data_IF_807552636519
#
_entry.id   IF_807552636519
#
_cell.length_a   1.000
_cell.length_b   1.000
_cell.length_c   1.000
_cell.angle_alpha   90.00
_cell.angle_beta   90.00
_cell.angle_gamma   90.00
#
_symmetry.space_group_name_H-M   'P 1'
#
loop_
_entity.id
_entity.type
_entity.pdbx_description
1 polymer ?
2 polymer ?
3 water ?
#
# COMPACT_ATOMS: atom_id res chain seq x y z
N UNK A 6 -0.85 -27.80 -18.05
CA UNK A 6 -1.93 -27.00 -18.61
C UNK A 6 -1.58 -25.52 -18.74
N UNK A 7 -2.29 -24.84 -19.64
CA UNK A 7 -2.18 -23.40 -19.87
C UNK A 7 -2.42 -22.58 -18.61
N UNK A 8 -3.46 -22.92 -17.86
CA UNK A 8 -3.72 -22.24 -16.62
C UNK A 8 -3.44 -23.24 -15.51
N UNK A 9 -2.29 -23.04 -14.89
CA UNK A 9 -1.83 -23.87 -13.82
C UNK A 9 -2.32 -23.39 -12.50
N UNK A 10 -1.75 -23.99 -11.46
CA UNK A 10 -2.15 -23.74 -10.08
C UNK A 10 -1.00 -23.05 -9.39
N UNK A 11 -1.26 -21.85 -8.87
CA UNK A 11 -0.29 -21.08 -8.12
C UNK A 11 -0.36 -21.47 -6.66
N UNK A 12 0.76 -22.01 -6.15
CA UNK A 12 0.84 -22.41 -4.75
C UNK A 12 2.29 -22.42 -4.32
N UNK A 13 2.56 -22.95 -3.11
CA UNK A 13 3.90 -22.78 -2.54
C UNK A 13 4.99 -23.48 -3.36
N UNK A 14 4.59 -24.52 -4.10
CA UNK A 14 5.49 -25.31 -4.95
C UNK A 14 5.72 -24.72 -6.32
N UNK A 15 4.72 -24.06 -6.90
CA UNK A 15 4.86 -23.52 -8.25
C UNK A 15 5.19 -22.03 -8.31
N UNK A 16 5.09 -21.33 -7.18
CA UNK A 16 5.33 -19.88 -7.13
C UNK A 16 6.70 -19.50 -7.70
N UNK A 17 7.76 -20.21 -7.28
CA UNK A 17 9.13 -19.85 -7.72
C UNK A 17 9.31 -19.93 -9.22
N UNK A 18 8.68 -20.91 -9.86
CA UNK A 18 8.76 -21.01 -11.30
C UNK A 18 8.00 -19.87 -12.01
N UNK A 19 6.83 -19.49 -11.50
CA UNK A 19 6.19 -18.30 -12.04
C UNK A 19 7.04 -17.04 -11.82
N UNK A 20 7.71 -16.93 -10.67
CA UNK A 20 8.53 -15.75 -10.37
C UNK A 20 9.81 -15.74 -11.20
N UNK A 21 10.26 -16.93 -11.62
CA UNK A 21 11.45 -17.06 -12.49
C UNK A 21 11.16 -16.95 -13.97
N UNK A 22 9.89 -16.96 -14.37
CA UNK A 22 9.52 -17.00 -15.79
C UNK A 22 9.85 -15.72 -16.54
N UNK A 23 9.96 -14.62 -15.81
CA UNK A 23 10.35 -13.33 -16.35
C UNK A 23 9.20 -12.65 -17.07
N UNK A 24 7.95 -13.10 -16.83
CA UNK A 24 6.80 -12.43 -17.43
C UNK A 24 5.76 -12.32 -16.34
N UNK A 25 4.78 -11.42 -16.53
CA UNK A 25 3.77 -11.25 -15.48
C UNK A 25 2.97 -12.53 -15.19
N UNK A 26 2.45 -12.56 -13.98
CA UNK A 26 1.56 -13.59 -13.54
C UNK A 26 0.18 -12.96 -13.23
N UNK A 27 -0.83 -13.53 -13.87
CA UNK A 27 -2.22 -13.23 -13.64
C UNK A 27 -2.78 -14.29 -12.71
N UNK A 28 -3.36 -13.82 -11.61
CA UNK A 28 -3.90 -14.68 -10.58
C UNK A 28 -5.42 -14.69 -10.67
N UNK A 29 -6.01 -15.89 -10.64
CA UNK A 29 -7.44 -16.09 -10.59
C UNK A 29 -7.71 -16.68 -9.21
N UNK A 30 -8.11 -15.82 -8.26
CA UNK A 30 -8.31 -16.19 -6.86
C UNK A 30 -9.76 -16.66 -6.75
N UNK A 31 -9.98 -17.89 -6.28
CA UNK A 31 -11.34 -18.24 -5.83
C UNK A 31 -11.26 -19.23 -4.70
N UNK A 32 -12.32 -19.24 -3.90
CA UNK A 32 -12.28 -19.95 -2.66
C UNK A 32 -12.57 -21.45 -2.77
N UNK A 33 -13.14 -21.90 -3.89
CA UNK A 33 -13.39 -23.36 -4.05
C UNK A 33 -12.72 -23.87 -5.31
N UNK A 34 -12.35 -25.14 -5.32
CA UNK A 34 -11.89 -25.78 -6.55
C UNK A 34 -12.90 -25.67 -7.71
N UNK A 35 -14.21 -25.85 -7.48
CA UNK A 35 -15.19 -25.66 -8.58
C UNK A 35 -15.15 -24.27 -9.21
N UNK A 36 -15.03 -23.23 -8.40
CA UNK A 36 -15.06 -21.89 -8.96
C UNK A 36 -13.75 -21.65 -9.68
N UNK A 37 -12.67 -22.18 -9.12
CA UNK A 37 -11.37 -22.06 -9.82
C UNK A 37 -11.45 -22.69 -11.21
N UNK A 38 -12.04 -23.88 -11.29
CA UNK A 38 -12.22 -24.54 -12.58
C UNK A 38 -13.14 -23.77 -13.51
N UNK A 39 -14.24 -23.27 -13.00
CA UNK A 39 -15.18 -22.48 -13.81
C UNK A 39 -14.51 -21.25 -14.40
N UNK A 40 -13.75 -20.53 -13.56
CA UNK A 40 -13.10 -19.31 -14.02
C UNK A 40 -11.94 -19.65 -14.94
N UNK A 41 -11.18 -20.69 -14.63
CA UNK A 41 -10.11 -21.12 -15.54
C UNK A 41 -10.64 -21.44 -16.92
N UNK A 42 -11.68 -22.27 -16.97
CA UNK A 42 -12.31 -22.59 -18.27
C UNK A 42 -12.78 -21.34 -19.02
N UNK A 43 -13.36 -20.40 -18.29
CA UNK A 43 -13.94 -19.21 -18.87
C UNK A 43 -12.84 -18.36 -19.46
N UNK A 44 -11.72 -18.27 -18.76
CA UNK A 44 -10.67 -17.32 -19.13
C UNK A 44 -9.58 -17.95 -19.98
N UNK A 45 -9.65 -19.25 -20.24
CA UNK A 45 -8.64 -19.96 -21.07
C UNK A 45 -8.30 -19.21 -22.35
N UNK A 46 -9.29 -18.70 -23.10
CA UNK A 46 -8.92 -18.11 -24.38
C UNK A 46 -8.09 -16.87 -24.24
N UNK A 47 -8.24 -16.16 -23.12
CA UNK A 47 -7.38 -15.00 -22.84
C UNK A 47 -5.96 -15.49 -22.50
N UNK A 48 -5.83 -16.50 -21.65
CA UNK A 48 -4.52 -17.12 -21.36
C UNK A 48 -3.88 -17.62 -22.64
N UNK A 49 -4.68 -18.16 -23.57
CA UNK A 49 -4.10 -18.65 -24.82
C UNK A 49 -3.58 -17.50 -25.65
N UNK A 50 -4.37 -16.45 -25.76
CA UNK A 50 -3.97 -15.27 -26.54
C UNK A 50 -2.68 -14.69 -25.97
N UNK A 51 -2.52 -14.78 -24.66
CA UNK A 51 -1.37 -14.23 -23.95
C UNK A 51 -0.23 -15.24 -23.70
N UNK A 52 -0.23 -16.37 -24.41
CA UNK A 52 0.74 -17.41 -24.13
C UNK A 52 2.15 -16.86 -24.30
N UNK A 53 2.99 -17.05 -23.29
CA UNK A 53 4.34 -16.47 -23.27
C UNK A 53 4.46 -14.98 -23.02
N UNK A 54 3.32 -14.31 -22.85
CA UNK A 54 3.28 -12.89 -22.57
C UNK A 54 2.87 -12.68 -21.11
N UNK A 55 1.81 -13.36 -20.69
CA UNK A 55 1.36 -13.32 -19.30
C UNK A 55 1.00 -14.74 -18.94
N UNK A 56 1.55 -15.24 -17.86
CA UNK A 56 1.16 -16.53 -17.31
C UNK A 56 -0.11 -16.33 -16.50
N UNK A 57 -0.99 -17.33 -16.59
CA UNK A 57 -2.24 -17.31 -15.84
C UNK A 57 -2.25 -18.51 -14.93
N UNK A 58 -2.73 -18.33 -13.71
CA UNK A 58 -2.97 -19.46 -12.84
C UNK A 58 -4.12 -19.19 -11.91
N UNK A 59 -4.69 -20.26 -11.43
CA UNK A 59 -5.62 -20.17 -10.32
C UNK A 59 -4.88 -20.21 -8.99
N UNK A 60 -5.49 -19.66 -7.97
CA UNK A 60 -4.89 -19.68 -6.64
C UNK A 60 -6.04 -19.86 -5.66
N UNK A 61 -5.80 -20.79 -4.74
CA UNK A 61 -6.77 -21.15 -3.69
C UNK A 61 -6.86 -20.00 -2.72
N UNK A 62 -7.97 -19.29 -2.81
CA UNK A 62 -8.18 -18.08 -2.03
C UNK A 62 -8.60 -18.41 -0.62
N UNK A 63 -8.97 -19.68 -0.38
CA UNK A 63 -9.16 -20.12 1.02
C UNK A 63 -7.78 -20.26 1.74
N UNK A 64 -6.93 -21.16 1.28
CA UNK A 64 -5.57 -21.37 1.82
C UNK A 64 -4.71 -20.13 1.72
N UNK A 65 -4.77 -19.48 0.58
CA UNK A 65 -3.82 -18.43 0.25
C UNK A 65 -4.47 -17.09 0.00
N UNK A 66 -5.62 -16.85 0.59
CA UNK A 66 -6.29 -15.56 0.54
C UNK A 66 -5.39 -14.40 0.95
N UNK A 67 -4.50 -14.65 1.93
CA UNK A 67 -3.60 -13.60 2.41
C UNK A 67 -2.70 -13.12 1.30
N UNK A 68 -2.42 -14.01 0.38
CA UNK A 68 -1.57 -13.66 -0.77
C UNK A 68 -2.18 -12.52 -1.61
N UNK A 69 -3.49 -12.39 -1.58
CA UNK A 69 -4.18 -11.28 -2.26
C UNK A 69 -3.63 -9.92 -1.87
N UNK A 70 -3.20 -9.75 -0.61
CA UNK A 70 -2.53 -8.52 -0.17
C UNK A 70 -1.26 -8.18 -0.94
N UNK A 71 -0.53 -9.19 -1.41
CA UNK A 71 0.67 -8.97 -2.26
C UNK A 71 0.33 -8.31 -3.58
N UNK A 72 -0.94 -8.40 -3.98
CA UNK A 72 -1.41 -7.83 -5.24
C UNK A 72 -2.25 -6.55 -5.05
N UNK A 73 -2.26 -6.01 -3.81
CA UNK A 73 -3.11 -4.87 -3.44
C UNK A 73 -4.59 -5.17 -3.70
N UNK A 74 -4.96 -6.43 -3.50
CA UNK A 74 -6.32 -6.87 -3.47
C UNK A 74 -6.72 -6.94 -2.01
N UNK A 75 -8.00 -6.79 -1.77
CA UNK A 75 -8.57 -7.07 -0.44
C UNK A 75 -8.52 -8.56 -0.19
N UNK A 76 -8.18 -8.95 1.06
CA UNK A 76 -7.90 -10.33 1.41
C UNK A 76 -9.20 -11.07 1.79
N UNK A 77 -10.33 -10.40 1.65
CA UNK A 77 -11.62 -10.94 2.14
C UNK A 77 -12.72 -10.96 1.08
N UNK A 78 -12.38 -10.65 -0.16
CA UNK A 78 -13.38 -10.46 -1.20
C UNK A 78 -13.02 -11.26 -2.44
N UNK A 79 -13.68 -12.40 -2.62
CA UNK A 79 -13.34 -13.32 -3.68
C UNK A 79 -14.61 -13.70 -4.44
N UNK A 80 -14.50 -14.05 -5.72
CA UNK A 80 -13.24 -14.23 -6.43
C UNK A 80 -12.61 -12.91 -6.81
N UNK A 81 -11.35 -13.00 -7.26
CA UNK A 81 -10.57 -11.81 -7.54
C UNK A 81 -9.58 -12.13 -8.60
N UNK A 82 -9.10 -11.10 -9.24
CA UNK A 82 -8.16 -11.26 -10.34
C UNK A 82 -7.15 -10.14 -10.20
N UNK A 83 -5.87 -10.45 -10.43
CA UNK A 83 -4.84 -9.43 -10.46
C UNK A 83 -3.68 -9.90 -11.29
N UNK A 84 -2.92 -8.93 -11.78
CA UNK A 84 -1.68 -9.22 -12.50
C UNK A 84 -0.53 -8.67 -11.70
N UNK A 85 0.49 -9.49 -11.50
CA UNK A 85 1.74 -9.05 -10.89
C UNK A 85 2.78 -8.93 -12.00
N UNK A 86 3.35 -7.74 -12.14
CA UNK A 86 4.50 -7.52 -12.97
C UNK A 86 5.69 -7.88 -12.11
N UNK A 87 6.27 -9.03 -12.40
CA UNK A 87 7.28 -9.57 -11.52
C UNK A 87 8.57 -8.80 -11.74
N UNK A 88 8.90 -8.51 -13.00
CA UNK A 88 10.11 -7.72 -13.31
C UNK A 88 10.10 -6.44 -12.48
N UNK A 89 9.01 -5.70 -12.59
CA UNK A 89 8.95 -4.31 -12.14
C UNK A 89 8.44 -4.17 -10.70
N UNK A 90 8.14 -5.30 -10.03
CA UNK A 90 7.41 -5.29 -8.76
C UNK A 90 6.20 -4.35 -8.76
N UNK A 91 5.34 -4.51 -9.75
CA UNK A 91 4.12 -3.72 -9.85
C UNK A 91 2.92 -4.64 -9.81
N UNK A 92 1.83 -4.14 -9.24
CA UNK A 92 0.64 -4.91 -9.02
C UNK A 92 -0.52 -4.21 -9.67
N UNK A 93 -1.35 -4.98 -10.39
CA UNK A 93 -2.51 -4.46 -11.08
C UNK A 93 -3.73 -5.26 -10.72
N UNK A 94 -4.40 -4.84 -9.64
CA UNK A 94 -5.59 -5.53 -9.20
C UNK A 94 -6.79 -5.14 -10.05
N UNK A 95 -7.62 -6.13 -10.38
CA UNK A 95 -8.90 -5.88 -11.00
C UNK A 95 -9.87 -5.57 -9.88
N UNK A 96 -10.76 -4.62 -10.13
CA UNK A 96 -11.69 -4.10 -9.10
C UNK A 96 -12.57 -5.22 -8.55
N UNK A 97 -12.50 -5.44 -7.24
CA UNK A 97 -13.14 -6.60 -6.63
C UNK A 97 -14.63 -6.39 -6.48
N UNK A 98 -15.09 -5.19 -6.84
CA UNK A 98 -16.50 -4.86 -6.94
C UNK A 98 -17.08 -5.19 -8.32
N UNK A 99 -16.22 -5.49 -9.29
CA UNK A 99 -16.71 -5.93 -10.60
C UNK A 99 -16.77 -7.43 -10.71
N UNK A 100 -17.75 -7.92 -11.47
CA UNK A 100 -17.86 -9.33 -11.77
C UNK A 100 -16.72 -9.77 -12.71
N UNK A 101 -16.17 -10.96 -12.44
CA UNK A 101 -15.14 -11.55 -13.30
C UNK A 101 -15.87 -12.22 -14.46
N UNK A 102 -15.99 -11.49 -15.55
CA UNK A 102 -16.58 -12.01 -16.75
C UNK A 102 -15.50 -12.13 -17.79
N UNK A 103 -15.79 -12.91 -18.83
CA UNK A 103 -14.86 -12.96 -19.94
C UNK A 103 -14.58 -11.57 -20.50
N UNK A 104 -15.63 -10.81 -20.78
CA UNK A 104 -15.45 -9.55 -21.48
C UNK A 104 -14.63 -8.60 -20.59
N UNK A 105 -14.95 -8.52 -19.30
CA UNK A 105 -14.26 -7.55 -18.40
C UNK A 105 -12.80 -7.95 -18.18
N UNK A 106 -12.52 -9.25 -18.03
CA UNK A 106 -11.14 -9.68 -17.80
C UNK A 106 -10.37 -9.50 -19.10
N UNK A 107 -10.98 -9.84 -20.23
CA UNK A 107 -10.31 -9.55 -21.51
C UNK A 107 -9.98 -8.07 -21.66
N UNK A 108 -10.92 -7.20 -21.31
CA UNK A 108 -10.67 -5.79 -21.43
C UNK A 108 -9.58 -5.34 -20.46
N UNK A 109 -9.63 -5.85 -19.24
CA UNK A 109 -8.58 -5.57 -18.24
C UNK A 109 -7.18 -6.00 -18.70
N UNK A 110 -7.09 -7.23 -19.20
CA UNK A 110 -5.79 -7.77 -19.62
C UNK A 110 -5.35 -6.98 -20.83
N UNK A 111 -6.28 -6.68 -21.73
CA UNK A 111 -5.92 -5.86 -22.92
C UNK A 111 -5.42 -4.46 -22.54
N UNK A 112 -6.10 -3.82 -21.59
CA UNK A 112 -5.64 -2.55 -21.05
C UNK A 112 -4.25 -2.66 -20.41
N UNK A 113 -4.03 -3.73 -19.65
CA UNK A 113 -2.71 -3.92 -19.01
C UNK A 113 -1.64 -4.04 -20.11
N UNK A 114 -1.91 -4.88 -21.10
CA UNK A 114 -0.95 -5.11 -22.19
C UNK A 114 -0.72 -3.80 -22.97
N UNK A 115 -1.77 -3.00 -23.12
CA UNK A 115 -1.68 -1.72 -23.86
C UNK A 115 -0.96 -0.61 -23.09
N UNK A 116 -0.72 -0.83 -21.80
CA UNK A 116 -0.05 0.17 -20.97
C UNK A 116 -1.00 1.20 -20.36
N UNK A 117 -2.30 0.88 -20.31
CA UNK A 117 -3.33 1.87 -19.96
C UNK A 117 -3.63 1.87 -18.46
N UNK A 118 -3.06 0.91 -17.74
CA UNK A 118 -3.31 0.84 -16.29
C UNK A 118 -2.06 1.29 -15.55
N UNK A 119 -2.24 2.28 -14.67
CA UNK A 119 -1.17 2.66 -13.74
C UNK A 119 -0.97 1.58 -12.67
N UNK A 120 0.28 1.33 -12.28
CA UNK A 120 0.52 0.41 -11.16
C UNK A 120 -0.19 0.88 -9.92
N UNK A 121 -0.76 -0.06 -9.19
CA UNK A 121 -1.46 0.28 -7.95
C UNK A 121 -0.46 0.70 -6.86
N UNK A 122 -0.95 1.56 -5.99
CA UNK A 122 -0.19 2.13 -4.89
C UNK A 122 -0.81 1.49 -3.67
N UNK A 123 0.01 0.76 -2.94
CA UNK A 123 -0.44 0.14 -1.70
C UNK A 123 -0.94 1.13 -0.67
N UNK A 124 -2.12 0.89 -0.12
CA UNK A 124 -2.70 1.82 0.84
C UNK A 124 -3.61 1.10 1.77
N UNK A 125 -3.57 1.47 3.03
CA UNK A 125 -4.66 1.22 3.92
C UNK A 125 -5.84 2.01 3.50
N UNK A 126 -7.02 1.59 3.94
CA UNK A 126 -8.16 2.42 3.67
C UNK A 126 -8.09 3.78 4.37
N UNK A 127 -8.77 4.78 3.79
CA UNK A 127 -8.98 6.04 4.43
C UNK A 127 -9.60 5.80 5.80
N UNK A 128 -8.99 6.33 6.87
CA UNK A 128 -9.59 6.05 8.19
C UNK A 128 -11.00 6.64 8.27
N UNK A 129 -11.93 5.89 8.86
CA UNK A 129 -13.36 6.26 8.82
C UNK A 129 -13.60 7.56 9.60
N UNK A 130 -12.77 7.81 10.60
CA UNK A 130 -12.87 9.03 11.40
C UNK A 130 -11.46 9.49 11.76
N UNK A 131 -11.31 10.80 11.88
CA UNK A 131 -10.00 11.44 12.09
C UNK A 131 -10.21 12.28 13.36
N UNK A 132 -10.20 11.60 14.50
CA UNK A 132 -10.34 12.23 15.82
C UNK A 132 -9.54 11.44 16.88
N UNK A 133 -9.03 12.14 17.90
CA UNK A 133 -7.66 11.94 18.43
C UNK A 133 -6.76 12.98 17.81
N UNK A 134 -5.67 13.43 18.51
CA UNK A 134 -4.95 14.60 18.00
C UNK A 134 -3.95 14.34 16.88
N UNK A 135 -3.54 13.09 16.69
CA UNK A 135 -2.63 12.77 15.63
C UNK A 135 -3.43 12.32 14.42
N UNK A 136 -3.08 12.85 13.28
CA UNK A 136 -3.76 12.54 12.05
C UNK A 136 -3.16 11.30 11.42
N UNK A 137 -4.00 10.36 11.00
CA UNK A 137 -3.52 9.14 10.36
C UNK A 137 -3.52 9.35 8.86
N UNK A 138 -2.32 9.21 8.30
CA UNK A 138 -2.10 9.26 6.89
C UNK A 138 -1.98 7.85 6.33
N UNK A 139 -2.62 7.67 5.19
CA UNK A 139 -2.48 6.50 4.34
C UNK A 139 -2.08 6.93 2.95
N UNK A 140 -1.68 6.02 2.09
CA UNK A 140 -1.25 6.46 0.77
C UNK A 140 -2.37 7.26 0.09
N UNK A 141 -3.61 6.83 0.25
CA UNK A 141 -4.74 7.46 -0.44
C UNK A 141 -5.08 8.87 0.05
N UNK A 142 -4.62 9.27 1.25
CA UNK A 142 -4.80 10.66 1.67
C UNK A 142 -3.50 11.46 1.89
N UNK A 143 -2.36 10.88 1.53
CA UNK A 143 -1.09 11.55 1.73
C UNK A 143 -1.06 12.89 1.00
N UNK A 144 -1.50 12.91 -0.26
CA UNK A 144 -1.42 14.17 -1.02
C UNK A 144 -2.26 15.25 -0.38
N UNK A 145 -3.50 14.90 -0.02
CA UNK A 145 -4.43 15.86 0.55
C UNK A 145 -3.94 16.40 1.89
N UNK A 146 -3.41 15.51 2.73
CA UNK A 146 -3.02 15.90 4.07
C UNK A 146 -1.61 16.47 4.14
N UNK A 147 -0.65 15.71 3.67
CA UNK A 147 0.74 16.09 3.85
C UNK A 147 1.10 17.25 2.93
N UNK A 148 0.58 17.24 1.71
CA UNK A 148 0.91 18.27 0.74
C UNK A 148 -0.09 19.42 0.73
N UNK A 149 -0.90 19.54 1.77
CA UNK A 149 -1.78 20.67 1.95
C UNK A 149 -0.96 21.94 2.20
N UNK A 150 -0.97 22.84 1.21
CA UNK A 150 -0.05 23.98 1.22
C UNK A 150 -0.38 25.02 2.25
N UNK A 151 -1.53 24.89 2.91
CA UNK A 151 -1.92 25.79 3.99
C UNK A 151 -1.54 25.34 5.38
N UNK A 152 -0.95 24.14 5.54
CA UNK A 152 -0.59 23.63 6.86
C UNK A 152 0.87 23.19 6.90
N UNK A 153 1.53 23.49 8.00
CA UNK A 153 2.78 22.85 8.35
C UNK A 153 2.44 21.43 8.79
N UNK A 154 2.98 20.43 8.10
CA UNK A 154 2.64 19.04 8.43
C UNK A 154 3.87 18.28 8.91
N UNK A 155 3.80 17.81 10.13
CA UNK A 155 4.83 16.93 10.67
C UNK A 155 4.31 15.55 10.42
N UNK A 156 5.13 14.74 9.77
CA UNK A 156 4.73 13.38 9.38
C UNK A 156 5.79 12.39 9.87
N UNK A 157 5.35 11.44 10.66
CA UNK A 157 6.13 10.34 11.15
C UNK A 157 5.89 9.10 10.31
N UNK A 158 6.96 8.59 9.73
CA UNK A 158 6.91 7.35 8.98
C UNK A 158 7.41 6.27 9.91
N UNK A 159 6.55 5.32 10.23
CA UNK A 159 6.86 4.35 11.27
C UNK A 159 6.52 2.93 10.83
N UNK A 160 7.00 1.98 11.64
CA UNK A 160 6.53 0.58 11.51
C UNK A 160 5.91 0.19 12.83
N UNK A 161 4.89 -0.66 12.76
CA UNK A 161 4.23 -1.05 14.00
C UNK A 161 5.14 -1.90 14.86
N UNK A 162 6.11 -2.58 14.25
CA UNK A 162 6.96 -3.51 14.99
C UNK A 162 8.20 -2.83 15.53
N UNK A 163 8.39 -1.55 15.22
CA UNK A 163 9.66 -0.86 15.45
C UNK A 163 9.75 -0.35 16.91
N UNK A 164 10.80 -0.75 17.62
CA UNK A 164 10.94 -0.40 19.04
C UNK A 164 11.02 1.10 19.32
N UNK A 165 11.81 1.81 18.54
CA UNK A 165 11.90 3.24 18.71
C UNK A 165 10.58 3.91 18.36
N UNK A 166 9.87 3.32 17.42
CA UNK A 166 8.54 3.88 17.05
C UNK A 166 7.60 3.73 18.22
N UNK A 167 7.59 2.55 18.83
CA UNK A 167 6.79 2.34 20.01
C UNK A 167 7.12 3.30 21.15
N UNK A 168 8.40 3.53 21.36
CA UNK A 168 8.85 4.46 22.41
C UNK A 168 8.40 5.89 22.10
N UNK A 169 8.46 6.26 20.83
CA UNK A 169 8.12 7.62 20.41
C UNK A 169 6.62 7.90 20.57
N UNK A 170 5.80 6.87 20.39
CA UNK A 170 4.37 7.09 20.16
C UNK A 170 3.69 7.94 21.27
N UNK A 171 3.93 7.66 22.57
CA UNK A 171 3.29 8.51 23.58
C UNK A 171 3.71 9.99 23.54
N UNK A 172 4.99 10.24 23.26
CA UNK A 172 5.47 11.62 23.09
C UNK A 172 4.81 12.25 21.83
N UNK A 173 4.64 11.44 20.78
CA UNK A 173 4.04 11.95 19.55
C UNK A 173 2.57 12.36 19.76
N UNK A 174 1.85 11.57 20.54
CA UNK A 174 0.52 11.91 20.93
C UNK A 174 0.45 13.15 21.81
N UNK A 175 1.39 13.30 22.72
CA UNK A 175 1.49 14.51 23.54
C UNK A 175 1.73 15.73 22.65
N UNK A 176 2.60 15.58 21.66
CA UNK A 176 2.84 16.63 20.71
C UNK A 176 1.58 17.01 19.96
N UNK A 177 0.84 16.02 19.44
CA UNK A 177 -0.36 16.31 18.71
C UNK A 177 -1.33 17.07 19.60
N UNK A 178 -1.45 16.63 20.86
CA UNK A 178 -2.37 17.26 21.78
C UNK A 178 -2.01 18.71 22.03
N UNK A 179 -0.71 19.00 22.19
CA UNK A 179 -0.28 20.39 22.40
C UNK A 179 -0.70 21.25 21.20
N UNK A 180 -0.46 20.77 19.99
CA UNK A 180 -0.81 21.57 18.85
C UNK A 180 -2.31 21.75 18.69
N UNK A 181 -3.07 20.73 19.10
CA UNK A 181 -4.50 20.68 18.89
C UNK A 181 -5.19 21.70 19.78
N UNK A 182 -4.60 22.03 20.92
CA UNK A 182 -5.12 23.14 21.74
C UNK A 182 -4.33 24.46 21.62
N UNK A 183 -3.46 24.59 20.63
CA UNK A 183 -2.63 25.78 20.43
C UNK A 183 -3.36 26.79 19.54
N UNK A 184 -2.84 28.01 19.43
CA UNK A 184 -3.40 28.95 18.46
C UNK A 184 -3.02 28.63 17.01
N UNK A 185 -2.27 27.53 16.83
CA UNK A 185 -1.88 27.07 15.50
C UNK A 185 -2.60 25.76 15.15
N UNK A 186 -3.66 25.45 15.86
CA UNK A 186 -4.39 24.20 15.63
C UNK A 186 -4.95 24.02 14.22
N UNK A 187 -5.21 25.10 13.48
CA UNK A 187 -5.72 24.97 12.13
C UNK A 187 -4.63 25.15 11.11
N UNK A 188 -3.38 25.29 11.55
CA UNK A 188 -2.34 25.28 10.54
C UNK A 188 -1.16 24.40 10.80
N UNK A 189 -1.26 23.56 11.82
CA UNK A 189 -0.27 22.53 12.04
C UNK A 189 -0.96 21.19 12.09
N UNK A 190 -0.38 20.21 11.41
CA UNK A 190 -0.90 18.84 11.46
C UNK A 190 0.22 18.00 12.02
N UNK A 191 -0.10 17.19 13.02
CA UNK A 191 0.85 16.21 13.54
C UNK A 191 0.31 14.86 13.07
N UNK A 192 1.05 14.21 12.18
CA UNK A 192 0.50 13.07 11.42
C UNK A 192 1.46 11.90 11.49
N UNK A 193 0.94 10.70 11.24
CA UNK A 193 1.76 9.50 11.16
C UNK A 193 1.24 8.60 10.05
N UNK A 194 2.17 7.82 9.50
CA UNK A 194 1.85 6.85 8.46
C UNK A 194 2.67 5.58 8.69
N UNK A 195 1.94 4.47 8.68
CA UNK A 195 2.55 3.16 8.76
C UNK A 195 3.12 2.85 7.38
N UNK A 196 4.42 3.04 7.29
CA UNK A 196 5.10 2.94 6.02
C UNK A 196 5.27 1.50 5.56
N UNK A 197 4.95 0.56 6.42
CA UNK A 197 4.92 -0.87 6.03
C UNK A 197 3.63 -1.28 5.34
N UNK A 198 2.57 -0.47 5.51
CA UNK A 198 1.23 -0.78 5.02
C UNK A 198 0.74 0.23 3.98
N UNK A 199 1.61 1.17 3.63
CA UNK A 199 1.30 2.21 2.67
C UNK A 199 2.56 2.47 1.92
N UNK A 200 2.44 2.56 0.61
CA UNK A 200 3.52 3.09 -0.23
C UNK A 200 3.48 4.59 -0.10
N UNK A 201 4.62 5.21 0.20
CA UNK A 201 4.70 6.66 0.29
C UNK A 201 5.71 7.13 -0.75
N UNK A 202 5.60 8.39 -1.18
CA UNK A 202 6.59 8.90 -2.15
C UNK A 202 7.95 9.08 -1.54
N UNK A 203 8.00 9.28 -0.24
CA UNK A 203 9.26 9.47 0.45
C UNK A 203 10.15 8.24 0.41
N UNK A 204 11.46 8.42 0.27
CA UNK A 204 12.39 7.36 0.52
C UNK A 204 12.73 7.29 1.98
N UNK A 205 12.32 6.21 2.61
CA UNK A 205 12.49 6.06 4.04
C UNK A 205 13.49 4.94 4.34
N UNK A 206 14.57 5.28 5.02
CA UNK A 206 15.71 4.36 5.16
C UNK A 206 15.71 3.66 6.52
N UNK A 207 14.87 4.12 7.44
CA UNK A 207 14.82 3.56 8.78
C UNK A 207 13.63 4.15 9.52
N UNK A 208 13.22 3.48 10.59
CA UNK A 208 12.07 3.93 11.37
C UNK A 208 12.47 4.33 12.76
N UNK A 209 11.78 5.31 13.34
CA UNK A 209 10.90 6.27 12.67
C UNK A 209 11.71 7.25 11.87
N UNK A 210 11.11 7.73 10.80
CA UNK A 210 11.58 8.93 10.13
C UNK A 210 10.56 10.02 10.31
N UNK A 211 11.00 11.20 10.75
CA UNK A 211 10.10 12.33 10.94
C UNK A 211 10.50 13.42 9.96
N UNK A 212 9.53 13.93 9.23
CA UNK A 212 9.74 15.05 8.32
C UNK A 212 8.71 16.13 8.55
N UNK A 213 9.14 17.37 8.39
CA UNK A 213 8.18 18.50 8.36
C UNK A 213 8.06 18.94 6.94
N UNK A 214 6.83 18.89 6.43
CA UNK A 214 6.40 19.45 5.15
C UNK A 214 5.79 20.81 5.39
N UNK A 215 6.58 21.88 5.27
CA UNK A 215 6.03 23.19 5.62
C UNK A 215 5.03 23.72 4.59
N UNK A 216 4.12 24.52 5.08
CA UNK A 216 3.20 25.26 4.24
C UNK A 216 4.06 26.09 3.32
N UNK A 217 3.76 26.02 2.03
CA UNK A 217 4.49 26.80 1.04
C UNK A 217 5.84 26.27 0.65
N UNK A 218 6.23 25.09 1.15
CA UNK A 218 7.55 24.54 0.90
C UNK A 218 7.49 23.00 0.86
N UNK A 219 6.45 22.49 0.21
CA UNK A 219 6.24 21.05 0.13
C UNK A 219 7.30 20.32 -0.69
N UNK A 220 7.99 21.01 -1.58
CA UNK A 220 9.06 20.32 -2.27
C UNK A 220 10.37 20.23 -1.50
N UNK A 221 10.43 20.88 -0.34
CA UNK A 221 11.64 20.94 0.49
C UNK A 221 11.30 20.52 1.93
N UNK A 222 10.81 19.29 2.09
CA UNK A 222 10.60 18.89 3.46
C UNK A 222 11.90 18.79 4.25
N UNK A 223 11.80 19.00 5.55
CA UNK A 223 12.95 19.00 6.44
C UNK A 223 12.90 17.72 7.26
N UNK A 224 13.97 16.95 7.21
CA UNK A 224 14.08 15.74 8.00
C UNK A 224 14.59 16.03 9.39
N UNK A 225 13.84 15.57 10.38
CA UNK A 225 14.17 15.77 11.76
C UNK A 225 15.34 14.85 12.17
N UNK A 226 16.25 15.40 12.98
CA UNK A 226 17.38 14.62 13.51
C UNK A 226 17.67 14.86 14.97
N UNK A 227 16.71 15.37 15.71
CA UNK A 227 16.90 15.64 17.12
C UNK A 227 16.58 14.47 18.04
N UNK A 228 16.37 14.86 19.29
CA UNK A 228 16.43 13.97 20.40
C UNK A 228 15.10 13.30 20.62
N UNK A 229 14.10 13.63 19.80
CA UNK A 229 12.79 12.99 19.86
C UNK A 229 12.06 13.21 21.19
N UNK A 230 12.36 14.33 21.83
CA UNK A 230 11.51 14.81 22.89
C UNK A 230 10.43 15.73 22.36
N UNK A 231 9.36 15.86 23.13
CA UNK A 231 8.27 16.77 22.76
C UNK A 231 8.83 18.18 22.61
N UNK A 232 9.63 18.63 23.57
CA UNK A 232 10.17 19.98 23.52
C UNK A 232 11.01 20.21 22.28
N UNK A 233 11.80 19.19 21.92
CA UNK A 233 12.67 19.34 20.74
C UNK A 233 11.85 19.37 19.44
N UNK A 234 10.77 18.59 19.42
CA UNK A 234 9.91 18.52 18.25
C UNK A 234 9.10 19.82 18.07
N UNK A 235 8.67 20.42 19.20
CA UNK A 235 8.02 21.73 19.13
C UNK A 235 8.99 22.72 18.54
N UNK A 236 10.19 22.74 19.08
CA UNK A 236 11.24 23.63 18.55
C UNK A 236 11.43 23.42 17.05
N UNK A 237 11.49 22.17 16.63
CA UNK A 237 11.68 21.82 15.23
C UNK A 237 10.56 22.39 14.36
N UNK A 238 9.33 22.25 14.80
CA UNK A 238 8.20 22.76 14.05
C UNK A 238 8.26 24.29 14.00
N UNK A 239 8.58 24.88 15.14
CA UNK A 239 8.60 26.34 15.26
C UNK A 239 9.67 26.91 14.36
N UNK A 240 10.80 26.21 14.30
CA UNK A 240 11.96 26.71 13.48
C UNK A 240 11.83 26.48 12.00
N UNK A 241 11.13 25.42 11.58
CA UNK A 241 11.18 24.99 10.21
C UNK A 241 9.88 25.14 9.44
N UNK A 242 8.80 25.42 10.14
CA UNK A 242 7.49 25.60 9.51
C UNK A 242 7.29 27.02 9.05
N UNK A 243 6.29 27.19 8.19
CA UNK A 243 5.92 28.53 7.73
C UNK A 243 5.40 29.38 8.90
N UNK A 244 4.65 28.76 9.82
CA UNK A 244 3.88 29.55 10.76
C UNK A 244 4.61 29.81 12.08
N UNK A 245 5.85 29.28 12.18
CA UNK A 245 6.64 29.44 13.38
C UNK A 245 5.84 29.06 14.61
N UNK A 246 5.17 27.91 14.49
CA UNK A 246 4.09 27.53 15.38
C UNK A 246 4.57 26.78 16.59
N UNK A 247 4.04 27.13 17.75
CA UNK A 247 4.27 26.41 18.98
C UNK A 247 3.10 26.73 19.89
N UNK B 1 7.40 -21.53 -1.40
CA UNK B 1 7.13 -21.60 0.08
C UNK B 1 5.83 -20.92 0.42
N UNK B 2 5.29 -21.20 1.58
CA UNK B 2 4.20 -20.38 2.10
C UNK B 2 4.44 -20.02 3.56
N UNK B 3 3.95 -18.85 3.97
CA UNK B 3 4.01 -18.43 5.37
C UNK B 3 2.84 -19.06 6.08
N UNK B 4 2.82 -18.98 7.40
CA UNK B 4 1.67 -19.52 8.13
C UNK B 4 0.36 -18.80 7.81
N UNK B 5 0.43 -17.55 7.38
CA UNK B 5 -0.74 -16.78 7.02
C UNK B 5 -1.27 -17.14 5.63
N UNK B 6 -0.44 -17.81 4.83
CA UNK B 6 -0.83 -18.24 3.47
C UNK B 6 -0.32 -17.32 2.38
N UNK B 7 0.75 -16.60 2.65
CA UNK B 7 1.40 -15.80 1.63
C UNK B 7 2.47 -16.64 0.98
N UNK B 8 2.54 -16.63 -0.35
CA UNK B 8 3.53 -17.43 -1.05
C UNK B 8 4.81 -16.67 -1.19
N UNK B 9 5.91 -17.42 -1.24
CA UNK B 9 7.21 -16.79 -1.42
C UNK B 9 8.15 -17.72 -2.14
N UNK B 10 9.19 -17.13 -2.69
CA UNK B 10 10.22 -17.88 -3.41
C UNK B 10 11.32 -18.34 -2.44
N UNK B 11 11.69 -19.60 -2.57
CA UNK B 11 12.93 -20.12 -2.01
C UNK B 11 12.70 -20.64 -0.60
#
# INVERSE_FOLDING_TARGET
GPLGSPLIGEIGPETYSDYMSAGIPLAYIFAETAEERKELSDKLKPIAEAQRGVINFGTIDAKAFGAHAGNLNLKTDKFPAFAIQEVAKNQKFPFDQEKEITFEAIKAFVDDFVAGKIEPSIKSEPIPEKQEGPVTVVVAKNYNEIVLDDTKDVLIEFYAPWCGHCKALAPKYEELGALYAKSEFKDRVVIAKVDATANDVPDEIQGFPTIKLYPAGAKGQPVTYSGSRTVEDLIKFIAENGKYKAA
GKTKEGVLYVG
#
